data_IF_849339602068
#
_entry.id   IF_849339602068
#
_cell.length_a   1.000
_cell.length_b   1.000
_cell.length_c   1.000
_cell.angle_alpha   90.00
_cell.angle_beta   90.00
_cell.angle_gamma   90.00
#
_symmetry.space_group_name_H-M   'P 1'
#
loop_
_entity.id
_entity.type
_entity.pdbx_description
1 polymer ?
#
# COMPACT_ATOMS: atom_id res chain seq x y z
N UNK A 1 -13.79 21.74 15.45
CA UNK A 1 -12.94 22.06 14.23
C UNK A 1 -14.28 22.58 13.93
N UNK A 2 -13.85 23.67 12.79
CA UNK A 2 -14.88 24.43 12.60
C UNK A 2 -15.40 23.45 10.79
N UNK A 3 -16.22 23.59 10.41
CA UNK A 3 -16.48 23.30 8.79
C UNK A 3 -15.55 23.24 7.66
N UNK A 4 -15.43 24.79 7.88
CA UNK A 4 -14.69 25.27 6.81
C UNK A 4 -13.52 24.67 6.94
N UNK A 5 -12.79 24.60 8.23
CA UNK A 5 -11.56 24.07 8.32
C UNK A 5 -11.73 22.70 7.70
N UNK A 6 -12.60 21.87 8.42
CA UNK A 6 -12.93 20.68 7.74
C UNK A 6 -12.49 20.06 6.42
N UNK A 7 -13.62 20.47 5.95
CA UNK A 7 -13.34 20.62 4.51
C UNK A 7 -12.07 21.02 3.49
N UNK A 8 -11.12 22.08 4.33
CA UNK A 8 -10.62 22.10 3.71
C UNK A 8 -9.13 21.48 3.52
N UNK A 9 -8.86 21.17 4.84
CA UNK A 9 -8.44 19.86 5.43
C UNK A 9 -8.26 18.58 4.42
N UNK A 10 -9.70 18.07 4.43
CA UNK A 10 -10.29 16.54 3.44
C UNK A 10 -9.85 17.13 1.95
N UNK A 11 -9.68 18.67 1.02
CA UNK A 11 -9.49 18.70 0.24
C UNK A 11 -7.85 18.70 -0.14
N UNK A 12 -7.11 19.40 0.68
CA UNK A 12 -5.60 18.84 0.96
C UNK A 12 -4.99 17.44 0.98
N UNK A 13 -5.66 16.41 1.93
CA UNK A 13 -5.74 15.22 1.91
C UNK A 13 -5.82 14.30 0.72
N UNK A 14 -7.01 14.56 0.34
CA UNK A 14 -7.15 14.00 -1.25
C UNK A 14 -6.38 13.80 -2.14
N UNK A 15 -5.98 15.77 -2.32
CA UNK A 15 -4.81 16.12 -3.63
C UNK A 15 -3.57 15.04 -2.85
N UNK A 16 -3.04 14.83 -1.94
CA UNK A 16 -1.91 14.60 -1.61
C UNK A 16 -2.06 12.96 -2.01
N UNK A 17 -2.78 12.19 -2.04
CA UNK A 17 -3.29 11.26 -2.05
C UNK A 17 -3.46 10.89 -3.89
N UNK A 18 -3.60 12.20 -4.34
CA UNK A 18 -4.07 12.13 -5.66
C UNK A 18 -2.54 12.42 -6.32
N UNK A 19 -1.87 13.16 -5.48
CA UNK A 19 -0.70 13.30 -6.19
C UNK A 19 0.22 12.27 -6.10
N UNK A 20 0.18 11.47 -4.90
CA UNK A 20 1.13 10.02 -4.36
C UNK A 20 0.64 8.96 -6.04
N UNK A 21 -0.62 9.10 -6.18
CA UNK A 21 -0.54 8.18 -7.76
C UNK A 21 -0.27 8.94 -8.73
N UNK A 22 0.29 10.04 -9.34
CA UNK A 22 0.58 10.81 -10.19
C UNK A 22 1.53 10.49 -10.15
N UNK A 23 2.64 10.65 -8.98
CA UNK A 23 4.35 10.50 -8.97
C UNK A 23 4.19 8.79 -9.45
N UNK A 24 3.60 8.01 -8.68
CA UNK A 24 3.96 6.45 -9.19
C UNK A 24 3.61 6.01 -10.54
N UNK A 25 2.82 6.95 -11.15
CA UNK A 25 2.55 6.64 -12.61
C UNK A 25 3.77 7.20 -13.38
N UNK A 26 4.39 7.92 -13.06
CA UNK A 26 5.54 8.89 -13.34
C UNK A 26 6.50 8.51 -13.34
N UNK A 27 7.21 7.98 -12.22
CA UNK A 27 8.17 7.49 -11.91
C UNK A 27 8.36 5.46 -11.77
N UNK A 28 7.16 5.13 -12.28
CA UNK A 28 6.98 3.30 -12.18
C UNK A 28 7.51 3.17 -13.60
N UNK A 29 8.95 2.18 -13.79
CA UNK A 29 9.41 1.11 -15.09
C UNK A 29 7.88 0.26 -15.59
N UNK A 30 7.22 -0.05 -14.49
CA UNK A 30 6.14 -1.38 -14.90
C UNK A 30 4.99 -0.75 -15.70
N UNK A 31 4.97 -1.33 -17.12
CA UNK A 31 3.97 -1.03 -18.09
C UNK A 31 2.67 -1.36 -17.08
N UNK A 32 1.98 -2.44 -16.55
CA UNK A 32 1.28 -2.90 -15.33
C UNK A 32 1.01 -1.40 -14.53
N UNK A 33 1.57 -1.06 -14.04
CA UNK A 33 1.38 0.64 -13.20
C UNK A 33 1.09 1.81 -14.40
N UNK A 34 2.20 1.99 -15.05
CA UNK A 34 1.91 3.85 -15.91
C UNK A 34 1.07 3.06 -17.45
N UNK A 35 0.21 1.64 -17.80
CA UNK A 35 -0.39 2.00 -18.63
C UNK A 35 -1.67 1.44 -18.24
N UNK A 36 -1.40 0.10 -17.36
CA UNK A 36 -3.02 -0.62 -17.03
C UNK A 36 -3.44 0.10 -15.87
N UNK A 37 -2.80 1.05 -15.03
CA UNK A 37 -2.99 1.50 -13.81
C UNK A 37 -3.40 0.46 -12.61
N UNK A 38 -2.84 -0.39 -12.72
CA UNK A 38 -2.75 -1.94 -11.75
C UNK A 38 -2.43 -1.53 -10.39
N UNK A 39 -1.93 -0.25 -9.94
CA UNK A 39 -2.04 0.15 -8.45
C UNK A 39 -3.09 0.86 -7.75
N UNK A 40 -2.47 1.15 -6.61
CA UNK A 40 -3.47 2.04 -5.81
C UNK A 40 -2.83 2.90 -4.53
N UNK A 41 -3.46 4.09 -4.53
CA UNK A 41 -2.61 4.33 -2.92
C UNK A 41 -4.01 4.80 -2.10
N UNK A 42 -2.93 5.39 -0.74
CA UNK A 42 -4.03 5.34 0.70
C UNK A 42 -3.46 6.07 1.39
N UNK A 43 -4.26 7.17 1.86
CA UNK A 43 -3.87 7.79 3.12
C UNK A 43 -4.44 7.12 4.46
N UNK A 44 -3.73 6.77 5.22
CA UNK A 44 -3.92 6.27 6.70
C UNK A 44 -4.46 6.99 7.71
N UNK A 45 -4.79 6.29 8.97
CA UNK A 45 -4.79 7.23 10.46
C UNK A 45 -3.59 6.55 10.66
N UNK A 46 -3.42 7.23 11.94
CA UNK A 46 -2.05 6.46 12.69
C UNK A 46 -2.10 5.44 12.97
N UNK A 47 -3.47 4.90 13.15
CA UNK A 47 -4.00 3.49 13.61
C UNK A 47 -4.18 2.38 12.34
N UNK A 48 -4.27 2.96 11.52
CA UNK A 48 -4.11 2.27 10.11
C UNK A 48 -5.01 1.95 9.32
N UNK A 49 -6.28 2.75 9.48
CA UNK A 49 -7.17 2.85 9.08
C UNK A 49 -7.45 3.64 7.77
N UNK A 50 -8.10 3.20 6.49
CA UNK A 50 -8.14 3.78 5.27
C UNK A 50 -9.26 5.11 5.69
N UNK A 51 -8.27 6.33 5.39
CA UNK A 51 -8.62 7.98 5.51
C UNK A 51 -9.21 8.27 3.84
N UNK A 52 -8.34 8.09 2.85
CA UNK A 52 -8.34 8.45 1.31
C UNK A 52 -8.14 6.88 0.54
N UNK A 53 -8.94 6.93 -0.49
CA UNK A 53 -8.61 5.62 -1.15
C UNK A 53 -8.38 6.54 -2.55
N UNK A 54 -7.73 6.30 -3.09
CA UNK A 54 -6.35 6.50 -4.44
C UNK A 54 -7.87 5.93 -5.59
N UNK A 55 -7.77 6.80 -6.54
CA UNK A 55 -8.94 6.54 -8.17
C UNK A 55 -8.37 5.40 -9.30
N UNK A 56 -7.74 4.68 -9.16
CA UNK A 56 -7.11 3.77 -9.67
C UNK A 56 -7.58 2.16 -9.16
N UNK A 57 -6.67 1.19 -9.22
CA UNK A 57 -7.50 -0.34 -9.03
C UNK A 57 -7.99 -0.18 -7.63
N UNK A 58 -9.23 -0.07 -6.93
CA UNK A 58 -9.94 0.07 -5.56
C UNK A 58 -9.83 -0.74 -4.85
N UNK A 59 -9.46 -2.38 -5.50
CA UNK A 59 -8.82 -3.59 -4.51
C UNK A 59 -8.12 -3.22 -3.50
N UNK A 60 -6.48 -3.02 -4.52
CA UNK A 60 -5.39 -2.45 -3.89
C UNK A 60 -5.31 -1.44 -3.04
N UNK A 61 -5.67 -0.10 -3.24
CA UNK A 61 -6.01 0.21 -1.85
C UNK A 61 -6.85 -0.01 -0.71
N UNK A 62 -7.90 -1.30 -0.60
CA UNK A 62 -8.54 -1.69 0.43
C UNK A 62 -7.40 -2.96 1.19
N UNK A 63 -6.45 -2.78 0.73
CA UNK A 63 -5.38 -3.92 0.85
C UNK A 63 -4.37 -3.17 1.96
N UNK A 64 -3.84 -2.14 2.07
CA UNK A 64 -3.36 -1.05 2.60
C UNK A 64 -3.79 -1.01 3.55
N UNK A 65 -4.84 -0.98 4.18
CA UNK A 65 -5.12 -0.98 5.51
C UNK A 65 -4.99 -2.31 6.80
N UNK A 66 -4.96 -3.00 5.86
CA UNK A 66 -4.56 -4.90 6.32
C UNK A 66 -3.01 -4.65 6.45
N UNK A 67 -1.91 -4.20 5.42
CA UNK A 67 -0.78 -4.38 5.75
C UNK A 67 -0.33 -3.52 7.06
N UNK A 68 -0.42 -2.31 7.18
CA UNK A 68 -0.68 -1.43 8.28
C UNK A 68 -0.90 -1.41 9.46
N UNK A 69 -2.04 -2.39 9.75
CA UNK A 69 -2.37 -2.50 10.80
C UNK A 69 -1.65 -3.92 11.33
N UNK A 70 -1.00 -5.03 9.83
CA UNK A 70 -0.33 -5.84 10.30
C UNK A 70 1.28 -5.31 10.73
N UNK A 71 1.56 -4.21 10.32
CA UNK A 71 3.22 -3.97 10.77
C UNK A 71 2.81 -2.93 11.94
N UNK A 72 1.60 -2.48 12.55
CA UNK A 72 1.81 -1.83 13.80
C UNK A 72 1.48 -3.05 14.86
N UNK A 73 0.69 -4.27 14.65
CA UNK A 73 0.79 -5.15 15.55
C UNK A 73 1.68 -6.38 15.88
N UNK A 74 2.44 -6.47 14.64
CA UNK A 74 4.08 -7.35 14.94
C UNK A 74 5.34 -6.70 14.67
N UNK A 75 5.51 -4.98 14.82
CA UNK A 75 6.42 -4.53 14.74
C UNK A 75 6.24 -3.40 15.62
N UNK A 76 5.08 -2.68 16.14
CA UNK A 76 5.26 -1.41 16.72
C UNK A 76 5.87 -1.44 17.87
N UNK A 77 5.86 -2.05 18.91
CA UNK A 77 6.68 -2.63 20.33
C UNK A 77 8.29 -2.83 19.72
N UNK A 78 8.38 -3.87 19.39
CA UNK A 78 10.05 -4.41 19.28
C UNK A 78 9.64 -4.92 17.38
N UNK A 79 10.72 -4.60 16.81
CA UNK A 79 11.83 -3.52 16.96
C UNK A 79 11.21 -2.17 17.25
N UNK A 80 10.17 -1.87 17.07
CA UNK A 80 9.52 -0.38 17.01
C UNK A 80 9.18 0.22 15.56
N UNK A 81 8.62 0.77 15.59
CA UNK A 81 8.46 1.95 14.56
C UNK A 81 9.09 3.76 13.96
N UNK A 82 10.03 3.60 12.92
CA UNK A 82 10.76 4.95 13.26
C UNK A 82 10.45 5.96 12.18
N UNK A 83 10.88 7.17 12.32
CA UNK A 83 11.02 7.77 10.88
C UNK A 83 11.79 7.88 10.05
N UNK A 84 11.63 7.61 8.84
CA UNK A 84 12.06 7.08 7.60
C UNK A 84 11.63 5.61 7.49
N UNK A 85 10.96 4.91 8.18
CA UNK A 85 10.97 3.62 8.00
C UNK A 85 9.93 3.19 6.68
N UNK A 86 10.22 2.19 6.13
CA UNK A 86 9.25 1.71 4.80
C UNK A 86 9.23 0.12 5.24
N UNK A 87 8.05 -0.40 5.12
CA UNK A 87 7.38 -1.87 4.94
C UNK A 87 6.61 -2.24 3.56
N UNK A 88 7.41 -3.16 3.42
CA UNK A 88 6.94 -3.91 1.85
C UNK A 88 6.53 -5.52 2.53
N UNK A 89 5.72 -5.83 1.88
CA UNK A 89 5.28 -6.92 1.68
C UNK A 89 4.09 -7.50 0.48
N UNK A 90 3.95 -9.29 -0.14
CA UNK A 90 3.15 -9.27 -0.98
C UNK A 90 2.75 -10.67 -0.26
N UNK A 91 2.71 -10.86 1.40
CA UNK A 91 2.20 -11.59 1.84
C UNK A 91 0.43 -11.92 1.50
N UNK A 92 -0.24 -12.65 0.88
CA UNK A 92 -1.38 -12.52 1.58
C UNK A 92 -1.85 -12.90 2.67
N UNK A 93 -1.30 -13.19 3.54
CA UNK A 93 -2.17 -13.20 5.04
C UNK A 93 -1.67 -11.57 6.06
N UNK A 94 -0.83 -11.33 5.22
CA UNK A 94 -0.49 -9.52 5.61
C UNK A 94 -1.60 -8.28 4.23
N UNK A 95 -2.05 -8.91 3.71
CA UNK A 95 -2.56 -7.91 3.05
C UNK A 95 -2.79 -7.94 1.33
N UNK A 96 -2.12 -8.48 0.91
CA UNK A 96 -1.50 -8.96 -0.89
C UNK A 96 -3.04 -9.91 -0.74
N UNK A 97 -3.27 -9.44 -2.29
CA UNK A 97 -4.83 -9.96 -2.69
C UNK A 97 -4.09 -11.31 -3.37
N UNK A 98 -2.97 -11.22 -4.15
CA UNK A 98 -2.08 -12.57 -4.31
C UNK A 98 -0.43 -12.23 -4.39
N UNK A 99 0.29 -13.04 -4.94
CA UNK A 99 1.55 -12.39 -4.89
C UNK A 99 2.20 -11.81 -5.32
N UNK A 100 1.65 -11.83 -6.60
CA UNK A 100 1.75 -10.35 -7.38
C UNK A 100 1.92 -8.91 -6.96
N UNK A 101 1.13 -8.73 -5.98
CA UNK A 101 0.62 -7.44 -5.32
C UNK A 101 1.10 -7.31 -4.60
N UNK A 102 3.08 -6.30 -4.88
CA UNK A 102 3.25 -5.67 -3.48
C UNK A 102 2.43 -4.60 -2.81
N UNK A 103 2.69 -4.38 -1.41
CA UNK A 103 2.18 -3.00 -0.85
C UNK A 103 3.11 -3.15 0.37
N UNK A 104 3.45 -1.39 0.23
CA UNK A 104 4.27 -0.62 0.82
C UNK A 104 3.33 0.59 1.49
N UNK A 105 3.65 -0.20 2.37
CA UNK A 105 3.29 1.36 3.84
C UNK A 105 4.22 1.88 4.51
N UNK A 106 4.16 3.17 4.59
CA UNK A 106 5.00 4.23 5.40
C UNK A 106 4.80 5.32 6.76
N UNK A 107 5.55 5.20 7.65
CA UNK A 107 4.76 6.27 8.84
C UNK A 107 4.96 7.01 8.59
N UNK A 108 3.91 8.38 8.91
CA UNK A 108 4.46 9.77 8.71
C UNK A 108 4.75 10.39 10.06
N UNK A 109 5.87 10.70 10.62
CA UNK A 109 6.16 11.41 11.96
C UNK A 109 5.98 13.31 11.85
N UNK A 110 5.27 13.14 12.92
CA UNK A 110 4.96 14.63 13.32
C UNK A 110 5.68 14.79 15.05
N UNK A 111 6.02 15.64 15.25
CA UNK A 111 6.87 15.91 16.68
C UNK A 111 7.23 14.70 17.29
N UNK A 112 7.70 13.24 16.67
CA UNK A 112 8.04 12.04 17.51
C UNK A 112 6.61 11.23 17.34
N UNK A 113 5.39 11.60 16.83
CA UNK A 113 4.37 10.93 17.05
C UNK A 113 3.88 10.59 15.45
N UNK A 114 3.92 9.48 15.24
CA UNK A 114 2.56 8.44 14.04
C UNK A 114 1.48 9.56 13.89
N UNK A 115 1.28 10.29 12.50
CA UNK A 115 0.37 11.31 12.12
C UNK A 115 -0.60 10.38 11.48
N UNK A 116 -0.05 9.72 10.17
CA UNK A 116 -0.55 8.92 9.08
C UNK A 116 0.43 7.71 8.51
N UNK A 117 -0.03 6.82 7.87
CA UNK A 117 0.45 6.31 7.28
C UNK A 117 0.50 6.73 5.47
N UNK A 118 1.64 6.36 4.84
CA UNK A 118 1.18 6.38 3.54
C UNK A 118 0.95 4.92 2.30
N UNK A 119 0.55 4.31 1.98
CA UNK A 119 0.40 3.39 1.27
C UNK A 119 0.18 3.52 -0.14
N UNK A 120 1.20 2.30 -0.75
CA UNK A 120 0.89 2.36 -2.55
C UNK A 120 0.95 0.44 -2.46
N UNK A 121 0.02 0.21 -2.89
CA UNK A 121 -0.19 -1.36 -3.69
C UNK A 121 0.19 -1.34 -4.97
N UNK A 122 0.43 -2.18 -5.67
CA UNK A 122 0.99 -2.41 -7.09
C UNK A 122 1.17 -3.63 -7.71
N UNK A 123 0.45 -3.90 -8.68
CA UNK A 123 0.90 -5.82 -9.44
C UNK A 123 1.82 -5.04 -10.15
N UNK A 124 2.35 -6.55 -9.78
CA UNK A 124 3.89 -6.40 -10.57
C UNK A 124 3.54 -7.89 -11.69
N UNK A 125 4.67 -7.66 -12.95
CA UNK A 125 4.39 -8.13 -13.90
C UNK A 125 4.64 -10.15 -13.56
N UNK A 126 5.97 -10.19 -12.76
CA UNK A 126 6.43 -11.75 -12.82
C UNK A 126 7.20 -11.01 -11.29
N UNK A 127 6.85 -12.17 -9.97
CA UNK A 127 7.93 -11.89 -8.97
C UNK A 127 7.82 -13.52 -8.63
N UNK A 128 8.66 -14.06 -9.83
CA UNK A 128 9.65 -15.42 -9.53
C UNK A 128 8.92 -16.75 -9.48
N UNK A 129 7.43 -16.60 -9.96
CA UNK A 129 7.20 -17.80 -9.75
C UNK A 129 7.42 -18.99 -10.98
N UNK A 130 6.88 -20.22 -10.48
CA UNK A 130 7.50 -21.04 -11.78
C UNK A 130 7.09 -21.22 -12.69
N UNK A 131 5.67 -20.09 -12.91
CA UNK A 131 5.40 -19.94 -14.48
C UNK A 131 5.61 -18.32 -14.80
N UNK A 132 6.14 -17.90 -15.89
CA UNK A 132 6.53 -16.64 -16.51
C UNK A 132 5.04 -16.07 -15.85
N UNK A 133 5.05 -14.64 -15.88
CA UNK A 133 3.90 -14.21 -14.73
C UNK A 133 3.69 -14.12 -13.63
N UNK A 134 4.50 -15.45 -12.74
CA UNK A 134 3.79 -15.65 -11.58
C UNK A 134 2.32 -15.81 -11.57
N UNK A 135 1.70 -16.23 -12.48
CA UNK A 135 0.15 -17.39 -12.54
C UNK A 135 0.54 -18.56 -12.89
N UNK A 136 0.18 -19.28 -11.59
CA UNK A 136 0.59 -20.51 -11.76
C UNK A 136 -0.44 -21.17 -11.26
N UNK A 137 -1.61 -21.69 -12.33
CA UNK A 137 -2.71 -22.60 -12.61
C UNK A 137 -2.59 -23.99 -11.99
N UNK A 138 -3.15 -23.89 -10.94
CA UNK A 138 -3.31 -25.81 -10.34
C UNK A 138 -2.29 -25.48 -9.00
N UNK A 139 -1.32 -24.45 -8.96
CA UNK A 139 -0.99 -24.02 -7.38
C UNK A 139 -1.97 -24.99 -6.06
N UNK A 140 -1.38 -25.28 -5.58
CA UNK A 140 -2.26 -26.69 -4.20
C UNK A 140 -1.83 -25.61 -3.13
N UNK A 141 -0.53 -24.60 -2.78
CA UNK A 141 -0.30 -23.63 -1.90
C UNK A 141 0.09 -22.40 -2.22
N UNK A 142 0.40 -21.34 -1.26
CA UNK A 142 0.96 -19.91 -1.76
C UNK A 142 2.24 -19.99 -1.96
N UNK A 143 3.14 -20.75 -1.45
CA UNK A 143 4.51 -21.27 -2.16
C UNK A 143 4.55 -21.97 -3.58
N UNK A 144 3.64 -22.47 -3.74
CA UNK A 144 3.50 -23.30 -5.14
C UNK A 144 3.19 -22.24 -6.29
N UNK A 145 3.23 -20.55 -5.82
CA UNK A 145 2.90 -19.54 -6.88
C UNK A 145 3.87 -18.98 -6.71
N UNK A 146 4.48 -17.92 -5.73
CA UNK A 146 5.53 -17.38 -5.63
C UNK A 146 6.22 -17.03 -4.62
N UNK A 147 7.56 -16.48 -4.53
CA UNK A 147 8.24 -16.37 -2.95
C UNK A 147 7.29 -15.34 -2.08
N UNK A 148 7.17 -15.16 -0.94
CA UNK A 148 6.75 -14.37 -0.57
C UNK A 148 7.51 -13.27 0.12
#
# INVERSE_FOLDING_TARGET
MDPVTLEVLRHRLWMINDEQGKVAIQTSGSPVVYEAKDFNCSLLTPQGDSLFVGVYTTRLSLCLHVAAKHVIAHLGDEPGIRDGDAFITNDPWAGASHMNDFLIVAPIFWDGEIVAWSGIAMHEVDVGGPNPGSFTVGAKEVFGEAPV
#
